data_IF_922589566888
#
_entry.id   IF_922589566888
#
_cell.length_a   1.000
_cell.length_b   1.000
_cell.length_c   1.000
_cell.angle_alpha   90.00
_cell.angle_beta   90.00
_cell.angle_gamma   90.00
#
_symmetry.space_group_name_H-M   'P 1'
#
loop_
_entity.id
_entity.type
_entity.pdbx_description
1 polymer ?
#
# COMPACT_ATOMS: atom_id res chain seq x y z
N UNK A 1 -6.58 -28.71 -26.21
CA UNK A 1 -7.08 -27.69 -25.92
C UNK A 1 -7.75 -27.36 -24.70
N UNK A 2 -7.57 -27.66 -23.58
CA UNK A 2 -8.38 -27.29 -22.40
C UNK A 2 -8.40 -25.89 -22.35
N UNK A 3 -10.08 -25.82 -22.63
CA UNK A 3 -10.39 -24.18 -22.33
C UNK A 3 -10.58 -24.26 -20.95
N UNK A 4 -9.79 -23.42 -20.04
CA UNK A 4 -10.00 -23.07 -18.49
C UNK A 4 -11.39 -21.97 -18.69
N UNK A 5 -12.43 -22.43 -18.46
CA UNK A 5 -13.85 -21.80 -18.19
C UNK A 5 -13.62 -20.96 -16.95
N UNK A 6 -13.48 -19.76 -16.92
CA UNK A 6 -13.48 -19.05 -15.66
C UNK A 6 -14.86 -19.17 -15.26
N UNK A 7 -14.68 -19.42 -13.98
CA UNK A 7 -15.87 -19.47 -12.92
C UNK A 7 -16.25 -18.43 -12.35
N UNK A 8 -15.54 -17.21 -12.31
CA UNK A 8 -16.73 -16.16 -11.36
C UNK A 8 -17.67 -15.58 -12.18
N UNK A 9 -18.48 -15.93 -11.05
CA UNK A 9 -19.61 -15.40 -11.65
C UNK A 9 -20.00 -13.82 -11.64
N UNK A 10 -19.01 -13.01 -11.38
CA UNK A 10 -18.41 -11.55 -11.36
C UNK A 10 -17.76 -10.86 -12.42
N UNK A 11 -17.74 -12.04 -13.63
CA UNK A 11 -16.85 -11.41 -14.50
C UNK A 11 -18.01 -10.84 -15.25
N UNK A 12 -17.93 -9.12 -15.15
CA UNK A 12 -18.53 -8.43 -16.45
C UNK A 12 -17.76 -8.39 -17.48
N UNK A 13 -18.31 -9.11 -18.46
CA UNK A 13 -17.38 -8.84 -19.73
C UNK A 13 -17.55 -7.55 -20.29
N UNK A 14 -16.32 -6.53 -19.97
CA UNK A 14 -16.26 -4.88 -20.72
C UNK A 14 -15.92 -4.79 -21.70
N UNK A 15 -16.81 -4.68 -22.43
CA UNK A 15 -16.81 -4.61 -24.03
C UNK A 15 -17.10 -3.37 -24.24
N UNK A 16 -16.00 -3.10 -25.55
CA UNK A 16 -16.57 -1.45 -26.11
C UNK A 16 -15.23 -0.29 -25.54
N UNK A 17 -14.67 -0.86 -24.23
CA UNK A 17 -14.24 0.73 -23.69
C UNK A 17 -12.64 0.39 -23.48
N UNK A 18 -11.82 1.45 -22.98
CA UNK A 18 -10.56 1.00 -22.57
C UNK A 18 -10.72 2.72 -21.87
N UNK A 19 -9.70 1.79 -20.88
CA UNK A 19 -9.60 3.02 -19.65
C UNK A 19 -8.21 3.56 -19.84
N UNK A 20 -8.01 5.08 -19.94
CA UNK A 20 -6.98 5.89 -20.15
C UNK A 20 -6.93 6.13 -19.39
N UNK A 21 -5.32 6.32 -18.33
CA UNK A 21 -4.54 7.12 -17.59
C UNK A 21 -3.71 8.43 -17.99
N UNK A 22 -4.09 9.36 -17.53
CA UNK A 22 -2.97 10.60 -17.89
C UNK A 22 -1.47 9.81 -17.40
N UNK A 23 -0.75 9.79 -18.13
CA UNK A 23 0.64 9.49 -17.63
C UNK A 23 0.99 10.51 -16.66
N UNK A 24 2.07 10.04 -15.54
CA UNK A 24 3.16 10.96 -15.25
C UNK A 24 4.31 11.04 -15.10
N UNK A 25 5.09 11.83 -15.86
CA UNK A 25 6.42 11.70 -16.90
C UNK A 25 7.19 12.15 -15.13
N UNK A 26 8.10 11.82 -15.18
CA UNK A 26 9.63 12.31 -14.01
C UNK A 26 9.62 11.36 -13.26
N UNK A 27 8.99 10.42 -12.69
CA UNK A 27 8.94 9.54 -11.23
C UNK A 27 9.97 8.76 -11.25
N UNK A 28 10.86 8.80 -10.57
CA UNK A 28 11.95 7.72 -10.76
C UNK A 28 11.51 6.45 -9.31
N UNK A 29 10.65 6.79 -8.91
CA UNK A 29 10.27 5.74 -7.53
C UNK A 29 8.58 6.08 -7.65
N UNK A 30 7.79 5.37 -7.00
CA UNK A 30 6.92 5.64 -6.55
C UNK A 30 7.02 5.20 -4.93
N UNK A 31 5.68 6.45 -4.14
CA UNK A 31 5.36 5.97 -2.68
C UNK A 31 4.36 4.94 -2.51
N UNK A 32 4.58 3.68 -1.81
CA UNK A 32 3.42 2.92 -1.21
C UNK A 32 2.93 2.99 0.18
N UNK A 33 1.76 3.73 0.33
CA UNK A 33 1.32 3.72 1.71
C UNK A 33 0.35 2.62 1.71
N UNK A 34 0.53 1.65 2.98
CA UNK A 34 -0.41 0.25 3.66
C UNK A 34 -1.39 1.13 4.93
N UNK A 35 -2.62 1.14 4.39
CA UNK A 35 -3.65 1.38 5.24
C UNK A 35 -3.95 0.21 6.18
N UNK A 36 -3.80 -0.78 7.86
CA UNK A 36 -4.73 -1.65 8.01
C UNK A 36 -5.24 -1.02 9.63
N UNK A 37 -6.38 -0.96 9.16
CA UNK A 37 -7.66 0.13 10.69
C UNK A 37 -6.71 1.21 10.76
N UNK A 38 -6.21 1.50 11.95
CA UNK A 38 -5.84 2.35 12.35
C UNK A 38 -4.47 3.26 12.20
N UNK A 39 -3.72 2.34 11.67
CA UNK A 39 -2.12 2.31 11.21
C UNK A 39 -2.20 2.65 9.92
N UNK A 40 -1.16 3.49 9.48
CA UNK A 40 -0.23 3.94 8.48
C UNK A 40 1.05 3.07 7.96
N UNK A 41 1.45 2.38 7.30
CA UNK A 41 2.41 2.07 6.82
C UNK A 41 2.78 2.79 5.35
N UNK A 42 4.25 3.03 5.39
CA UNK A 42 4.78 3.49 4.23
C UNK A 42 6.40 2.94 3.79
N UNK A 43 6.27 2.97 2.10
CA UNK A 43 7.63 2.72 1.73
C UNK A 43 7.53 3.06 0.05
N UNK A 44 8.77 3.41 -0.29
CA UNK A 44 9.12 3.53 -1.58
C UNK A 44 10.04 2.56 -1.95
N UNK A 45 8.95 2.66 -3.45
CA UNK A 45 9.67 1.57 -4.63
C UNK A 45 10.43 2.27 -5.79
N UNK A 46 11.41 1.97 -5.73
CA UNK A 46 12.90 2.52 -7.27
C UNK A 46 12.16 1.90 -8.42
N UNK A 47 12.13 3.08 -9.31
CA UNK A 47 12.10 2.26 -10.62
C UNK A 47 12.98 1.64 -11.19
N UNK A 48 12.83 0.57 -12.71
CA UNK A 48 13.99 0.26 -12.70
C UNK A 48 14.87 1.29 -13.73
N UNK A 49 15.97 0.85 -14.31
CA UNK A 49 16.41 2.08 -15.16
C UNK A 49 16.39 1.51 -16.53
N UNK A 50 15.77 2.15 -17.28
CA UNK A 50 15.28 2.30 -18.53
C UNK A 50 13.43 1.49 -18.55
N UNK A 51 13.02 1.66 -17.48
CA UNK A 51 11.68 1.32 -17.09
C UNK A 51 10.61 2.45 -15.73
N UNK A 52 9.70 2.47 -16.45
CA UNK A 52 8.62 3.20 -15.83
C UNK A 52 8.07 2.50 -14.64
N UNK A 53 7.79 1.35 -14.35
CA UNK A 53 7.31 0.50 -13.77
C UNK A 53 8.27 0.19 -12.56
N UNK A 54 7.76 0.95 -11.06
CA UNK A 54 8.28 0.38 -9.86
C UNK A 54 8.23 -0.98 -9.43
N UNK A 55 6.77 -1.25 -9.79
CA UNK A 55 6.14 -2.92 -9.26
C UNK A 55 7.57 -3.97 -9.69
N UNK A 56 8.07 -4.81 -8.57
CA UNK A 56 9.20 -5.55 -9.10
C UNK A 56 10.48 -5.35 -9.50
N UNK A 57 10.79 -3.96 -9.33
CA UNK A 57 12.63 -3.44 -9.20
C UNK A 57 13.33 -4.33 -8.33
N UNK A 58 12.75 -5.08 -7.06
CA UNK A 58 13.52 -5.44 -6.01
C UNK A 58 14.00 -4.06 -5.10
N UNK A 59 14.35 -2.86 -5.42
CA UNK A 59 14.70 -1.93 -5.05
C UNK A 59 13.77 -0.90 -4.15
N UNK A 60 13.67 -1.08 -2.67
CA UNK A 60 12.78 -0.19 -1.82
C UNK A 60 13.58 0.32 -0.67
N UNK A 61 12.72 1.19 -0.05
CA UNK A 61 13.32 1.79 1.00
C UNK A 61 12.03 2.00 2.51
N UNK A 62 11.87 1.99 3.48
CA UNK A 62 10.93 1.92 3.96
C UNK A 62 11.57 3.30 5.37
N UNK A 63 12.42 3.96 5.07
CA UNK A 63 12.79 5.13 6.00
C UNK A 63 12.07 5.96 5.96
N UNK A 64 11.26 6.35 7.37
CA UNK A 64 10.49 7.76 7.48
C UNK A 64 10.82 8.79 7.28
N UNK A 65 12.30 9.31 6.90
CA UNK A 65 12.61 10.78 7.08
C UNK A 65 12.42 10.76 5.09
N UNK A 66 12.34 9.64 4.30
CA UNK A 66 12.39 9.39 2.76
C UNK A 66 10.72 9.60 2.42
N UNK A 67 9.74 8.91 3.32
CA UNK A 67 8.21 9.05 2.87
C UNK A 67 7.45 10.58 2.84
N UNK A 68 7.03 10.78 2.02
CA UNK A 68 6.08 11.99 2.12
C UNK A 68 4.76 11.59 3.02
N UNK A 69 5.05 12.85 3.79
CA UNK A 69 3.11 12.55 4.65
C UNK A 69 1.97 12.65 4.23
N UNK A 70 2.08 13.22 3.23
CA UNK A 70 1.06 13.88 2.13
C UNK A 70 0.37 12.08 1.91
N UNK A 71 1.14 11.13 1.60
CA UNK A 71 0.52 10.32 0.83
C UNK A 71 -0.17 9.72 2.02
N UNK A 72 0.94 9.50 3.48
CA UNK A 72 0.17 8.60 4.20
C UNK A 72 -1.10 9.52 4.91
N UNK A 73 -0.99 10.98 4.48
CA UNK A 73 -2.54 11.30 5.03
C UNK A 73 -3.54 11.16 4.06
N UNK A 74 -3.25 10.90 2.81
CA UNK A 74 -4.12 10.59 1.66
C UNK A 74 -4.84 9.93 1.86
N UNK A 75 -4.18 8.60 2.14
CA UNK A 75 -4.09 7.29 2.24
C UNK A 75 -4.75 6.92 3.18
N UNK A 76 -4.85 7.76 4.34
CA UNK A 76 -5.57 6.96 5.78
C UNK A 76 -6.76 7.50 5.56
N UNK A 77 -6.73 9.31 5.65
CA UNK A 77 -8.38 10.02 5.07
C UNK A 77 -9.65 9.23 4.20
N UNK A 78 -8.68 8.37 3.16
CA UNK A 78 -9.35 7.42 1.99
C UNK A 78 -9.58 6.51 2.82
N UNK A 79 -9.15 5.36 3.33
CA UNK A 79 -9.64 4.26 4.02
C UNK A 79 -10.30 4.80 5.09
N UNK A 80 -10.35 5.57 6.13
CA UNK A 80 -11.42 5.87 6.98
C UNK A 80 -12.61 6.51 6.28
N UNK A 81 -12.40 7.23 5.16
CA UNK A 81 -13.79 7.64 4.26
C UNK A 81 -14.57 6.40 3.73
N UNK A 82 -13.95 5.29 3.45
CA UNK A 82 -14.77 4.19 2.47
C UNK A 82 -15.09 3.16 3.38
N UNK A 83 -14.49 2.95 4.55
CA UNK A 83 -14.09 2.14 5.71
C UNK A 83 -13.31 0.85 5.62
N UNK A 84 -12.44 0.95 4.91
CA UNK A 84 -11.29 -0.06 4.09
C UNK A 84 -10.73 -0.61 5.49
N UNK A 85 -10.79 -1.68 6.21
CA UNK A 85 -10.04 -2.45 7.07
C UNK A 85 -8.57 -2.39 6.53
N UNK A 86 -8.27 -2.50 5.20
CA UNK A 86 -7.35 -2.41 5.26
C UNK A 86 -7.07 -2.62 3.43
N UNK A 87 -5.80 -1.15 3.00
CA UNK A 87 -6.08 -1.23 1.73
C UNK A 87 -4.55 -0.21 1.44
N UNK A 88 -3.59 -0.63 0.18
CA UNK A 88 -2.52 0.02 0.12
C UNK A 88 -2.88 0.76 -1.48
N UNK A 89 -2.36 2.11 -1.32
CA UNK A 89 -2.18 2.76 -2.13
C UNK A 89 -1.18 2.95 -3.19
N UNK A 90 -0.77 2.97 -4.74
CA UNK A 90 0.45 3.76 -5.09
C UNK A 90 0.76 5.30 -5.68
N UNK A 91 1.19 5.86 -5.37
CA UNK A 91 1.63 7.35 -5.07
C UNK A 91 2.29 7.45 -6.73
N UNK A 92 1.87 8.48 -7.77
CA UNK A 92 3.06 9.09 -8.13
C UNK A 92 2.73 10.79 -8.01
N UNK A 93 3.93 10.79 -8.67
CA UNK A 93 3.96 13.33 -7.99
C UNK A 93 3.73 13.60 -9.99
N UNK A 94 2.76 14.98 -9.40
CA UNK A 94 2.99 15.46 -11.08
C UNK A 94 4.69 16.81 -10.88
N UNK A 95 4.84 17.79 -11.42
CA UNK A 95 5.90 18.36 -11.88
C UNK A 95 5.76 19.32 -10.93
N UNK A 96 4.67 19.74 -10.77
CA UNK A 96 4.60 20.60 -8.94
C UNK A 96 4.82 19.52 -7.84
N UNK A 97 5.31 18.51 -7.76
CA UNK A 97 5.16 17.59 -6.90
C UNK A 97 3.80 17.19 -5.74
N UNK A 98 2.93 17.26 -6.72
CA UNK A 98 1.39 16.85 -5.87
C UNK A 98 1.60 15.65 -6.06
N UNK A 99 0.88 14.78 -4.91
CA UNK A 99 0.70 13.16 -5.06
C UNK A 99 -0.92 12.82 -5.51
N UNK A 100 -0.57 11.87 -6.62
CA UNK A 100 -1.65 11.34 -6.93
C UNK A 100 -1.97 9.99 -6.58
N UNK A 101 -3.25 8.97 -5.98
CA UNK A 101 -2.85 8.06 -6.32
C UNK A 101 -2.94 7.24 -8.02
N UNK A 102 -2.01 6.66 -8.07
CA UNK A 102 -2.24 5.67 -9.38
C UNK A 102 -2.90 4.53 -9.13
N UNK A 103 -2.71 3.86 -8.19
CA UNK A 103 -3.34 2.84 -8.08
C UNK A 103 -3.53 2.12 -6.58
N UNK A 104 -4.74 1.83 -6.32
CA UNK A 104 -5.56 0.86 -4.95
C UNK A 104 -5.60 -0.61 -5.37
N UNK A 105 -5.37 -0.84 -3.99
CA UNK A 105 -5.34 -2.57 -4.15
C UNK A 105 -5.65 -3.25 -2.37
N UNK A 106 -6.43 -3.75 -2.32
CA UNK A 106 -7.18 -4.48 -1.00
C UNK A 106 -6.15 -5.29 -0.69
N UNK A 107 -4.97 -6.03 -1.73
CA UNK A 107 -3.72 -7.13 -1.47
C UNK A 107 -2.49 -6.51 -1.64
N UNK A 108 -1.93 -6.33 -0.62
CA UNK A 108 -0.33 -6.39 -0.21
C UNK A 108 0.49 -7.25 -0.19
N UNK A 109 1.69 -7.11 -0.53
CA UNK A 109 2.53 -8.13 0.43
C UNK A 109 3.08 -7.60 1.88
N UNK A 110 2.70 -8.83 2.97
CA UNK A 110 2.75 -8.86 4.16
C UNK A 110 3.79 -8.38 4.70
N UNK A 111 5.14 -8.66 4.24
CA UNK A 111 6.51 -8.71 4.63
C UNK A 111 6.85 -7.37 3.91
N UNK A 112 6.46 -6.35 2.93
CA UNK A 112 6.42 -5.19 2.84
C UNK A 112 5.94 -4.05 3.76
N UNK A 113 4.94 -4.76 4.50
CA UNK A 113 4.33 -3.98 5.91
C UNK A 113 4.80 -4.16 7.01
N UNK A 114 5.51 -5.21 7.36
CA UNK A 114 6.87 -6.05 8.25
C UNK A 114 7.81 -4.86 8.15
N UNK A 115 8.86 -4.99 6.85
CA UNK A 115 9.66 -3.92 6.54
C UNK A 115 9.42 -2.87 6.99
N UNK A 116 8.40 -1.99 7.25
CA UNK A 116 8.37 -0.80 8.27
C UNK A 116 8.76 -0.90 9.64
N UNK A 117 9.90 0.41 9.84
CA UNK A 117 10.11 0.42 11.10
C UNK A 117 9.07 0.80 12.23
N UNK A 118 8.22 0.96 11.23
CA UNK A 118 7.12 2.09 12.32
C UNK A 118 6.03 2.23 11.41
N UNK A 119 4.77 2.86 12.36
CA UNK A 119 3.63 3.44 11.17
C UNK A 119 2.53 4.63 11.97
N UNK A 120 2.34 5.40 11.47
CA UNK A 120 1.24 6.70 11.32
C UNK A 120 0.33 6.14 12.29
N UNK A 121 -0.34 6.35 13.62
CA UNK A 121 -1.38 6.75 14.08
C UNK A 121 -2.81 7.26 13.18
N UNK A 122 -3.97 7.31 13.61
CA UNK A 122 -5.06 8.29 13.13
C UNK A 122 -4.60 9.82 13.76
N UNK A 123 -3.29 9.87 14.46
CA UNK A 123 -3.49 11.72 14.03
C UNK A 123 -1.95 11.60 13.72
N UNK A 124 -1.61 11.07 12.74
CA UNK A 124 -0.95 11.04 11.81
C UNK A 124 0.58 10.98 12.78
N UNK A 125 0.74 10.78 13.84
CA UNK A 125 2.08 10.60 14.86
C UNK A 125 2.31 9.21 14.84
N UNK A 126 3.64 9.48 14.78
CA UNK A 126 4.59 8.28 14.13
C UNK A 126 4.92 7.16 15.86
N UNK A 127 4.83 5.90 15.21
CA UNK A 127 4.98 5.24 16.28
C UNK A 127 5.95 4.28 15.99
N UNK A 128 6.99 3.93 16.63
CA UNK A 128 8.11 3.23 16.29
C UNK A 128 7.69 1.44 16.84
N UNK A 129 8.19 0.46 15.62
CA UNK A 129 8.07 -0.86 15.80
C UNK A 129 7.39 -1.94 14.45
N UNK A 130 7.85 -2.84 14.61
CA UNK A 130 7.49 -3.91 13.32
C UNK A 130 6.45 -4.28 13.61
N UNK A 131 5.30 -4.25 12.59
CA UNK A 131 3.63 -4.81 12.66
C UNK A 131 3.38 -5.56 11.55
N UNK A 132 2.90 -6.86 12.09
CA UNK A 132 1.90 -7.70 10.56
C UNK A 132 1.02 -7.35 10.61
N UNK A 133 0.60 -7.13 9.13
CA UNK A 133 -0.80 -6.62 8.99
C UNK A 133 -1.89 -7.72 9.39
N UNK A 134 -1.48 -8.88 9.34
CA UNK A 134 -2.68 -9.44 9.67
C UNK A 134 -2.82 -9.84 11.37
N UNK A 135 -2.02 -9.42 11.98
CA UNK A 135 -1.92 -9.00 13.51
C UNK A 135 -2.06 -8.31 13.82
N UNK A 136 -2.25 -6.85 13.04
CA UNK A 136 -2.87 -5.68 13.09
C UNK A 136 -4.33 -5.72 13.31
N UNK A 137 -4.74 -6.74 12.05
CA UNK A 137 -6.70 -7.01 11.71
C UNK A 137 -6.98 -7.80 13.01
N UNK A 138 -5.84 -8.87 13.30
CA UNK A 138 -6.53 -9.71 14.44
C UNK A 138 -6.45 -8.94 15.67
N UNK A 139 -5.75 -7.68 16.07
CA UNK A 139 -6.41 -6.73 17.24
C UNK A 139 -7.39 -6.03 17.12
N UNK A 140 -7.05 -5.90 16.08
CA UNK A 140 -8.54 -4.70 15.94
C UNK A 140 -10.20 -5.37 15.67
N UNK A 141 -10.06 -7.09 15.40
CA UNK A 141 -11.26 -7.95 15.03
C UNK A 141 -11.45 -7.99 16.74
N UNK A 142 -10.65 -8.41 17.44
CA UNK A 142 -10.98 -9.08 18.28
C UNK A 142 -10.87 -8.04 19.88
N UNK A 143 -10.29 -6.31 19.79
CA UNK A 143 -10.64 -5.44 20.38
C UNK A 143 -9.49 -6.11 21.49
N UNK A 144 -8.60 -6.07 21.00
CA UNK A 144 -7.36 -6.90 22.04
C UNK A 144 -6.27 -5.71 21.81
N UNK A 145 -5.62 -5.10 22.24
CA UNK A 145 -4.76 -3.79 21.81
C UNK A 145 -2.96 -4.16 22.46
N UNK A 146 -3.53 -5.21 23.62
CA UNK A 146 -2.17 -5.43 24.15
C UNK A 146 -1.73 -7.36 23.60
N UNK A 147 -2.54 -7.48 22.45
CA UNK A 147 -2.04 -8.58 22.04
C UNK A 147 -0.34 -8.63 21.65
N UNK A 148 0.14 -9.88 22.58
CA UNK A 148 1.71 -9.84 22.12
C UNK A 148 1.82 -10.65 20.49
N UNK A 149 2.32 -10.01 19.22
CA UNK A 149 3.12 -10.16 18.00
C UNK A 149 3.86 -11.65 18.37
N UNK A 150 3.31 -12.55 18.11
CA UNK A 150 4.50 -13.67 17.69
C UNK A 150 5.72 -13.07 17.58
N UNK A 151 6.91 -13.81 17.66
CA UNK A 151 8.22 -13.90 17.18
C UNK A 151 8.53 -14.59 15.83
N UNK A 152 8.91 -13.52 15.17
CA UNK A 152 9.01 -14.07 13.18
C UNK A 152 10.07 -15.07 13.26
N UNK A 153 10.68 -16.17 13.36
CA UNK A 153 11.14 -17.12 12.91
C UNK A 153 11.09 -17.59 11.21
N UNK A 154 11.70 -16.33 10.16
CA UNK A 154 12.17 -16.44 9.01
C UNK A 154 13.31 -17.47 8.91
N UNK A 155 12.91 -18.88 8.44
CA UNK A 155 14.20 -19.60 8.30
C UNK A 155 14.61 -19.32 6.97
#
# INVERSE_FOLDING_TARGET
SLQLKSVSPFEQEHKNYTLFQKYLSGNTFDVRITTVGNRTFGSIRYMRENDFRASGSGSSSWEKKDLDLRCAEIGHRVSKKFEFQSMSYDFLFDNENKPYISEISYTSPDWSVWMSPGYWDNNLEWHDGQLWPQYCVLMDLLNLPDLKQPAMNRQ
#
